data_IF_190291489217
#
_entry.id   IF_190291489217
#
_cell.length_a   1.000
_cell.length_b   1.000
_cell.length_c   1.000
_cell.angle_alpha   90.00
_cell.angle_beta   90.00
_cell.angle_gamma   90.00
#
_symmetry.space_group_name_H-M   'P 1'
#
loop_
_entity.id
_entity.type
_entity.pdbx_description
1 polymer ?
#
# COMPACT_ATOMS: atom_id res chain seq x y z
N UNK A 1 -3.82 -16.72 31.06
CA UNK A 1 -3.68 -15.91 30.43
C UNK A 1 -4.78 -14.25 30.81
N UNK A 2 -3.89 -13.34 29.82
CA UNK A 2 -4.44 -12.36 29.99
C UNK A 2 -5.49 -12.12 28.87
N UNK A 3 -6.90 -11.71 29.43
CA UNK A 3 -7.86 -11.79 28.44
C UNK A 3 -7.99 -10.47 27.14
N UNK A 4 -8.40 -10.28 26.34
CA UNK A 4 -8.85 -9.23 25.27
C UNK A 4 -8.94 -8.03 25.87
N UNK A 5 -8.17 -7.30 25.85
CA UNK A 5 -9.02 -6.08 26.94
C UNK A 5 -9.12 -4.67 25.45
N UNK A 6 -10.14 -4.08 24.93
CA UNK A 6 -10.09 -3.40 24.08
C UNK A 6 -10.52 -1.85 24.37
N UNK A 7 -10.20 -0.86 24.04
CA UNK A 7 -10.51 0.66 24.43
C UNK A 7 -11.41 0.89 22.89
N UNK A 8 -13.12 1.27 23.36
CA UNK A 8 -13.51 2.31 21.87
C UNK A 8 -13.79 3.76 22.35
N UNK A 9 -13.00 4.80 21.67
CA UNK A 9 -12.98 6.07 21.83
C UNK A 9 -13.80 6.60 21.11
N UNK A 10 -14.94 7.16 21.44
CA UNK A 10 -15.88 7.87 20.37
C UNK A 10 -16.58 8.99 21.11
N UNK A 11 -17.65 9.54 20.61
CA UNK A 11 -18.05 10.93 21.32
C UNK A 11 -19.99 10.26 21.07
N UNK A 12 -19.57 9.22 20.12
CA UNK A 12 -21.44 8.82 19.67
C UNK A 12 -21.52 7.28 20.64
N UNK A 13 -22.16 7.46 21.61
CA UNK A 13 -22.36 6.65 22.52
C UNK A 13 -23.70 5.44 21.66
N UNK A 14 -24.59 5.54 20.86
CA UNK A 14 -24.58 4.43 20.06
C UNK A 14 -23.69 4.24 19.34
N UNK A 15 -22.48 4.50 18.39
CA UNK A 15 -21.40 3.87 17.82
C UNK A 15 -20.83 2.78 18.30
N UNK A 16 -20.40 3.25 20.24
CA UNK A 16 -19.90 2.84 20.72
C UNK A 16 -20.13 1.26 21.44
N UNK A 17 -21.55 1.53 21.63
CA UNK A 17 -22.52 0.50 21.79
C UNK A 17 -22.89 -0.97 20.72
N UNK A 18 -22.72 -0.28 19.76
CA UNK A 18 -22.88 -1.03 18.50
C UNK A 18 -21.27 -1.61 18.15
N UNK A 19 -20.68 -1.17 18.57
CA UNK A 19 -18.96 -1.86 18.14
C UNK A 19 -18.74 -2.96 19.14
N UNK A 20 -19.09 -2.31 19.98
CA UNK A 20 -19.39 -3.14 21.32
C UNK A 20 -19.51 -4.43 21.44
N UNK A 21 -20.74 -4.20 21.03
CA UNK A 21 -21.73 -5.71 20.44
C UNK A 21 -21.08 -6.64 19.37
N UNK A 22 -20.53 -5.76 18.32
CA UNK A 22 -19.98 -6.96 17.00
C UNK A 22 -18.49 -7.01 17.06
N UNK A 23 -17.87 -6.65 18.44
CA UNK A 23 -16.53 -6.77 18.81
C UNK A 23 -16.60 -8.16 19.53
N UNK A 24 -17.46 -8.26 20.64
CA UNK A 24 -17.94 -9.16 21.58
C UNK A 24 -18.20 -10.69 20.66
N UNK A 25 -18.96 -10.34 19.80
CA UNK A 25 -19.50 -11.35 18.58
C UNK A 25 -17.91 -12.41 18.14
N UNK A 26 -17.51 -11.53 17.89
CA UNK A 26 -16.56 -11.47 16.37
C UNK A 26 -15.27 -11.92 17.52
N UNK A 27 -15.42 -11.82 18.73
CA UNK A 27 -14.13 -11.99 19.79
C UNK A 27 -13.99 -13.50 19.78
N UNK A 28 -15.53 -14.61 20.27
CA UNK A 28 -15.69 -15.64 20.48
C UNK A 28 -14.88 -16.24 21.83
N UNK A 29 -14.50 -15.38 22.77
CA UNK A 29 -13.67 -15.31 23.82
C UNK A 29 -14.13 -14.13 25.08
N UNK A 30 -13.44 -14.69 25.83
CA UNK A 30 -13.78 -13.35 27.08
C UNK A 30 -12.89 -12.04 26.32
N UNK A 31 -13.96 -11.36 26.42
CA UNK A 31 -12.82 -9.93 26.03
C UNK A 31 -13.36 -8.72 26.84
N UNK A 32 -12.59 -7.94 27.21
CA UNK A 32 -12.67 -6.79 27.83
C UNK A 32 -13.11 -5.81 27.24
N UNK A 33 -13.99 -5.19 27.28
CA UNK A 33 -14.34 -3.57 26.58
C UNK A 33 -14.77 -2.52 27.03
N UNK A 34 -14.00 -1.20 27.14
CA UNK A 34 -14.48 -0.16 27.81
C UNK A 34 -14.85 0.66 26.77
N UNK A 35 -15.61 1.98 27.21
CA UNK A 35 -16.02 2.71 25.98
C UNK A 35 -16.34 3.86 27.18
N UNK A 36 -15.37 4.80 25.76
CA UNK A 36 -15.48 6.51 26.70
C UNK A 36 -15.80 6.91 25.44
N UNK A 37 -16.53 8.67 26.13
CA UNK A 37 -16.75 9.51 25.10
C UNK A 37 -15.62 10.61 24.10
N UNK A 38 -14.65 10.47 25.26
CA UNK A 38 -13.49 11.50 25.36
C UNK A 38 -12.27 11.32 25.64
N UNK A 39 -11.03 11.75 25.04
CA UNK A 39 -9.92 11.39 25.00
C UNK A 39 -8.98 11.88 26.69
N UNK A 40 -9.19 12.09 27.01
CA UNK A 40 -8.85 12.79 28.54
C UNK A 40 -9.36 11.60 29.81
N UNK A 41 -10.77 10.90 29.42
CA UNK A 41 -10.75 9.75 30.18
C UNK A 41 -10.70 8.88 29.51
N UNK A 42 -10.26 8.46 28.32
CA UNK A 42 -9.19 7.18 27.45
C UNK A 42 -8.17 7.45 28.49
N UNK A 43 -6.95 8.56 27.96
CA UNK A 43 -6.40 8.37 28.69
C UNK A 43 -5.91 8.17 30.18
N UNK A 44 -6.95 8.27 31.21
CA UNK A 44 -7.02 7.57 32.44
C UNK A 44 -7.38 6.12 32.36
N UNK A 45 -8.19 5.78 31.91
CA UNK A 45 -8.28 4.33 31.74
C UNK A 45 -7.12 4.01 31.24
N UNK A 46 -6.84 4.01 30.40
CA UNK A 46 -5.08 3.13 29.69
C UNK A 46 -4.29 3.26 30.86
N UNK A 47 -4.40 4.13 31.67
CA UNK A 47 -3.02 4.57 32.72
C UNK A 47 -3.42 3.28 33.83
N UNK A 48 -4.48 3.13 34.35
CA UNK A 48 -5.32 2.26 35.19
C UNK A 48 -4.98 0.68 34.43
N UNK A 49 -5.41 0.56 33.51
CA UNK A 49 -5.22 -0.98 32.63
C UNK A 49 -4.91 -0.28 31.46
N UNK A 50 -3.76 -1.18 30.21
CA UNK A 50 -3.73 -0.90 29.40
C UNK A 50 -4.08 -1.55 28.37
N UNK A 51 -4.93 -1.51 27.32
CA UNK A 51 -5.78 -2.04 26.54
C UNK A 51 -4.55 -2.96 25.47
N UNK A 52 -5.31 -4.08 25.16
CA UNK A 52 -4.83 -4.59 24.14
C UNK A 52 -4.50 -3.59 22.53
N UNK A 53 -6.12 -3.13 22.20
CA UNK A 53 -6.45 -3.16 21.15
C UNK A 53 -7.43 -1.43 21.44
N UNK A 54 -6.97 -0.36 20.76
CA UNK A 54 -7.75 0.83 20.76
C UNK A 54 -8.49 1.52 19.49
N UNK A 55 -9.85 1.72 19.26
CA UNK A 55 -10.65 1.60 18.68
C UNK A 55 -10.82 3.36 18.57
N UNK A 56 -10.35 4.37 17.82
CA UNK A 56 -10.40 5.89 18.41
C UNK A 56 -10.75 6.68 17.37
N UNK A 57 -11.75 7.48 17.52
CA UNK A 57 -12.27 8.42 16.34
C UNK A 57 -11.17 9.39 16.67
N UNK A 58 -10.92 9.90 15.22
CA UNK A 58 -10.19 10.77 15.04
C UNK A 58 -10.12 12.48 15.42
N UNK A 59 -11.68 12.74 15.05
CA UNK A 59 -12.65 13.94 15.64
C UNK A 59 -12.94 14.14 16.95
N UNK A 60 -12.11 13.99 17.85
CA UNK A 60 -12.80 13.99 19.06
C UNK A 60 -13.14 15.75 19.33
N UNK A 61 -13.90 15.91 20.71
CA UNK A 61 -13.72 17.29 21.04
C UNK A 61 -13.01 17.51 22.31
N UNK A 62 -11.81 18.76 22.23
CA UNK A 62 -11.45 19.07 23.29
C UNK A 62 -9.94 18.74 22.54
N UNK A 63 -9.32 17.39 23.48
CA UNK A 63 -8.16 16.52 22.56
C UNK A 63 -8.76 15.67 21.26
N UNK A 64 -7.99 16.03 20.30
CA UNK A 64 -8.00 15.51 19.00
C UNK A 64 -7.69 14.01 18.78
N UNK A 65 -8.36 13.16 18.57
CA UNK A 65 -7.84 11.73 18.18
C UNK A 65 -6.17 11.80 18.12
N UNK A 66 -5.62 12.92 16.93
CA UNK A 66 -4.53 12.58 16.70
C UNK A 66 -3.78 12.99 17.73
N UNK A 67 -3.66 13.89 18.80
CA UNK A 67 -3.03 14.30 19.85
C UNK A 67 -3.07 12.93 21.11
N UNK A 68 -4.53 12.24 20.97
CA UNK A 68 -5.01 11.03 21.96
C UNK A 68 -3.81 9.90 21.32
N UNK A 69 -3.50 9.51 20.11
CA UNK A 69 -2.90 8.46 19.04
C UNK A 69 -1.88 8.70 19.74
N UNK A 70 -1.23 10.03 19.42
CA UNK A 70 0.53 9.98 19.71
C UNK A 70 1.30 10.38 21.32
N UNK A 71 0.23 10.77 22.08
CA UNK A 71 -0.13 10.53 23.53
C UNK A 71 0.20 8.61 23.80
N UNK A 72 -0.93 8.02 23.53
CA UNK A 72 -0.53 6.39 23.71
C UNK A 72 0.57 5.93 23.08
N UNK A 73 0.89 6.22 21.83
CA UNK A 73 2.20 5.51 21.80
C UNK A 73 3.22 5.93 22.07
N UNK A 74 3.60 7.36 22.52
CA UNK A 74 4.52 7.32 23.54
C UNK A 74 5.02 6.59 24.53
N UNK A 75 3.98 6.15 25.45
CA UNK A 75 4.16 5.43 26.58
C UNK A 75 3.57 4.25 26.79
N UNK A 76 2.59 3.58 25.54
CA UNK A 76 2.20 2.53 25.77
C UNK A 76 2.00 1.30 24.24
N UNK A 77 2.20 -0.02 24.72
CA UNK A 77 2.63 -0.75 23.40
C UNK A 77 0.82 -0.68 22.61
N UNK A 78 -0.36 -0.46 22.80
CA UNK A 78 -1.10 -0.64 22.40
C UNK A 78 -1.61 -0.64 21.02
N UNK A 79 -2.41 -1.13 20.58
CA UNK A 79 -2.65 -1.36 18.52
C UNK A 79 -3.79 -0.32 18.46
N UNK A 80 -3.69 0.44 17.63
CA UNK A 80 -4.71 1.74 17.69
C UNK A 80 -5.17 1.38 15.71
N UNK A 81 -6.36 1.50 15.92
CA UNK A 81 -7.28 1.71 14.74
C UNK A 81 -7.79 3.04 14.92
N UNK A 82 -7.13 4.12 14.03
CA UNK A 82 -7.69 4.99 13.99
C UNK A 82 -9.36 5.12 13.11
N UNK A 83 -10.79 6.08 13.40
CA UNK A 83 -11.65 5.94 12.83
C UNK A 83 -12.10 7.44 12.43
N UNK A 84 -13.05 7.96 11.09
CA UNK A 84 -13.03 9.29 10.97
C UNK A 84 -14.19 9.27 9.58
N UNK A 85 -14.70 10.33 9.26
CA UNK A 85 -15.74 10.31 8.40
C UNK A 85 -14.95 11.19 7.22
N UNK A 86 -13.59 11.60 7.60
CA UNK A 86 -13.06 12.24 6.48
C UNK A 86 -11.87 11.14 5.85
N UNK A 87 -11.64 11.03 4.89
CA UNK A 87 -10.32 10.21 4.43
C UNK A 87 -9.28 11.05 4.30
N UNK A 88 -9.27 12.32 4.32
CA UNK A 88 -8.29 13.28 4.88
C UNK A 88 -7.10 13.33 5.83
N UNK A 89 -8.01 12.39 7.08
CA UNK A 89 -7.81 12.21 8.32
C UNK A 89 -6.59 11.24 8.48
N UNK A 90 -6.86 10.10 7.60
CA UNK A 90 -5.71 8.97 7.04
C UNK A 90 -4.01 9.30 7.12
N UNK A 91 -4.07 10.31 6.21
CA UNK A 91 -2.49 10.62 6.72
C UNK A 91 -1.65 10.96 8.31
N UNK A 92 -2.47 12.15 8.56
CA UNK A 92 -2.39 12.33 9.73
C UNK A 92 -2.49 11.23 10.67
N UNK A 93 -3.27 10.31 11.00
CA UNK A 93 -3.87 8.84 11.77
C UNK A 93 -2.65 8.35 11.63
N UNK A 94 -2.23 7.74 10.52
CA UNK A 94 -0.74 7.04 10.15
C UNK A 94 0.51 7.76 10.48
N UNK A 95 0.95 9.25 10.64
CA UNK A 95 2.09 9.51 10.85
C UNK A 95 2.05 10.01 12.48
N UNK A 96 0.85 9.86 13.10
CA UNK A 96 0.53 9.70 14.83
C UNK A 96 0.72 8.76 15.33
N UNK A 97 0.81 7.82 14.34
CA UNK A 97 1.70 6.27 14.83
C UNK A 97 0.42 5.45 14.99
N UNK A 98 -1.38 5.67 14.30
CA UNK A 98 -1.86 4.56 14.36
C UNK A 98 -1.44 3.49 13.28
N UNK A 99 -2.13 2.42 13.88
CA UNK A 99 -1.39 1.20 13.32
C UNK A 99 -2.48 0.95 11.76
N UNK A 100 -4.22 1.32 11.69
CA UNK A 100 -4.80 1.12 10.70
C UNK A 100 -5.44 2.53 11.01
N UNK A 101 -6.22 2.89 9.35
CA UNK A 101 -7.68 3.88 9.76
C UNK A 101 -8.65 2.64 8.89
N UNK A 102 -9.70 3.38 9.36
CA UNK A 102 -10.56 3.35 8.84
C UNK A 102 -11.70 4.56 8.47
N UNK A 103 -12.30 4.09 7.44
CA UNK A 103 -13.51 5.43 7.42
C UNK A 103 -15.02 4.81 7.33
N UNK A 104 -15.09 5.97 8.35
CA UNK A 104 -16.92 5.90 8.32
C UNK A 104 -17.95 5.77 7.21
N UNK A 105 -18.61 5.33 7.21
CA UNK A 105 -19.46 4.99 5.64
C UNK A 105 -20.57 5.93 6.65
N UNK A 106 -20.91 7.32 5.27
CA UNK A 106 -22.05 8.41 5.72
C UNK A 106 -23.36 8.10 4.57
N UNK A 107 -24.30 7.73 5.83
CA UNK A 107 -26.05 7.19 5.28
C UNK A 107 -25.98 5.80 5.41
N UNK A 108 -26.71 5.24 4.64
CA UNK A 108 -27.77 4.62 4.82
C UNK A 108 -27.74 2.94 5.77
N UNK A 109 -28.89 2.56 5.99
CA UNK A 109 -28.68 1.92 7.43
C UNK A 109 -27.98 -0.20 6.78
N UNK A 110 -28.30 -0.28 5.48
CA UNK A 110 -27.40 -1.53 5.61
C UNK A 110 -26.03 -1.41 5.14
N UNK A 111 -25.43 -0.84 4.58
CA UNK A 111 -24.06 -0.80 4.92
C UNK A 111 -23.66 -0.20 6.37
N UNK A 112 -24.18 -0.38 7.62
CA UNK A 112 -24.06 0.24 8.75
C UNK A 112 -23.13 -1.36 9.60
N UNK A 113 -24.14 -2.57 9.18
CA UNK A 113 -24.04 -3.74 10.19
C UNK A 113 -22.77 -4.27 9.88
N UNK A 114 -22.52 -4.56 7.96
CA UNK A 114 -21.26 -4.99 7.04
C UNK A 114 -20.04 -3.95 8.10
N UNK A 115 -19.82 -2.80 7.93
CA UNK A 115 -18.92 -1.74 8.63
C UNK A 115 -18.83 -2.07 9.67
N UNK A 116 -20.40 -2.25 10.87
CA UNK A 116 -19.48 -2.31 11.97
C UNK A 116 -18.85 -4.37 12.05
N UNK A 117 -19.61 -5.02 11.46
CA UNK A 117 -18.74 -6.66 11.60
C UNK A 117 -16.92 -6.11 10.88
N UNK A 118 -16.95 -5.63 10.07
CA UNK A 118 -15.49 -5.19 9.55
C UNK A 118 -14.83 -4.88 10.40
N UNK A 119 -15.45 -3.45 11.17
CA UNK A 119 -14.42 -2.80 12.31
C UNK A 119 -14.40 -4.29 13.71
N UNK A 120 -14.94 -4.89 13.60
CA UNK A 120 -15.35 -5.60 15.16
C UNK A 120 -14.12 -7.06 14.48
N UNK A 121 -13.68 -7.32 13.42
CA UNK A 121 -13.17 -8.10 12.70
C UNK A 121 -10.99 -7.68 12.60
N UNK A 122 -11.74 -6.40 12.31
CA UNK A 122 -9.95 -5.53 12.39
C UNK A 122 -9.75 -5.32 13.73
N UNK A 123 -10.23 -5.31 14.99
CA UNK A 123 -10.15 -4.58 16.50
C UNK A 123 -9.78 -6.20 17.02
N UNK A 124 -10.49 -7.10 16.53
CA UNK A 124 -10.22 -8.26 17.12
C UNK A 124 -9.15 -9.19 16.88
N UNK A 125 -8.61 -8.97 15.52
CA UNK A 125 -7.10 -9.23 14.70
C UNK A 125 -5.88 -8.85 15.22
N UNK A 126 -6.20 -7.51 15.18
CA UNK A 126 -5.02 -6.68 15.51
C UNK A 126 -4.48 -6.44 17.26
N UNK A 127 -5.61 -6.91 17.73
CA UNK A 127 -5.46 -6.72 19.79
C UNK A 127 -5.16 -7.89 19.82
N UNK A 128 -5.43 -9.20 19.46
CA UNK A 128 -4.69 -10.48 19.55
C UNK A 128 -2.78 -10.56 19.21
N UNK A 129 -2.62 -9.46 18.44
CA UNK A 129 -0.97 -9.42 18.45
C UNK A 129 -0.30 -10.47 17.61
N UNK A 130 -1.55 -10.63 16.64
CA UNK A 130 -1.82 -11.34 15.26
C UNK A 130 -0.94 -9.56 14.25
N UNK A 131 0.25 -9.64 13.93
CA UNK A 131 0.28 -8.40 13.23
C UNK A 131 -0.33 -8.49 11.71
N UNK A 132 -1.76 -7.62 11.65
CA UNK A 132 -2.37 -7.23 11.28
C UNK A 132 -1.76 -6.73 9.97
N UNK A 133 -0.72 -7.57 9.16
CA UNK A 133 -1.05 -7.33 7.66
C UNK A 133 -2.29 -7.35 7.43
N UNK A 134 -2.87 -6.64 6.60
CA UNK A 134 -4.00 -7.33 6.02
C UNK A 134 -4.31 -8.99 5.61
N UNK A 135 -5.12 -9.57 6.10
CA UNK A 135 -5.20 -11.13 6.08
C UNK A 135 -6.12 -10.69 4.33
N UNK A 136 -5.45 -10.53 3.54
CA UNK A 136 -5.52 -10.89 1.84
C UNK A 136 -5.75 -12.28 2.70
N UNK A 137 -6.53 -13.73 2.45
CA UNK A 137 -6.62 -14.57 2.73
C UNK A 137 -5.17 -15.16 2.39
N UNK A 138 -4.46 -16.39 2.93
CA UNK A 138 -3.28 -16.80 2.72
C UNK A 138 -4.40 -17.07 1.33
N UNK A 139 -3.99 -16.52 -0.05
CA UNK A 139 -4.27 -17.38 -1.11
C UNK A 139 -3.06 -18.43 -1.21
N UNK A 140 -3.09 -19.64 -1.69
CA UNK A 140 -2.36 -20.13 -1.91
C UNK A 140 -1.62 -19.83 -3.05
N UNK A 141 -0.37 -19.23 -2.47
CA UNK A 141 0.01 -18.72 -3.25
C UNK A 141 1.76 -18.75 -3.02
N UNK A 142 2.92 -19.27 -3.92
CA UNK A 142 3.99 -18.99 -3.97
C UNK A 142 4.24 -17.53 -3.93
N UNK A 143 5.40 -17.03 -3.79
CA UNK A 143 6.36 -16.06 -3.21
C UNK A 143 5.95 -15.46 -4.66
N UNK A 144 5.30 -13.62 -4.19
CA UNK A 144 5.53 -12.72 -5.64
C UNK A 144 6.48 -12.82 -6.97
N UNK A 145 6.49 -13.04 -8.18
CA UNK A 145 7.15 -13.65 -9.35
C UNK A 145 7.48 -12.13 -9.96
N UNK A 146 7.15 -10.90 -9.58
CA UNK A 146 7.47 -9.75 -10.60
C UNK A 146 7.23 -8.40 -9.66
N UNK A 147 7.35 -7.26 -9.94
CA UNK A 147 7.25 -6.08 -9.67
C UNK A 147 7.34 -5.11 -10.23
N UNK A 148 6.25 -4.92 -11.22
CA UNK A 148 6.61 -3.77 -12.11
C UNK A 148 6.31 -2.15 -11.85
N UNK A 149 7.21 -1.37 -12.86
CA UNK A 149 7.17 0.20 -11.94
C UNK A 149 7.07 0.92 -13.21
N UNK A 150 6.49 1.98 -13.00
CA UNK A 150 6.09 3.12 -13.98
C UNK A 150 6.66 4.29 -13.47
N UNK A 151 7.28 4.84 -14.25
CA UNK A 151 7.27 6.80 -13.59
C UNK A 151 7.55 7.53 -15.17
N UNK A 152 7.43 8.84 -14.51
CA UNK A 152 7.76 9.75 -15.75
C UNK A 152 8.37 11.45 -15.22
N UNK A 153 8.04 12.35 -14.82
CA UNK A 153 8.77 13.73 -14.77
C UNK A 153 8.92 13.71 -12.87
N UNK A 154 10.22 13.88 -12.58
CA UNK A 154 10.56 13.39 -11.12
C UNK A 154 10.70 12.07 -11.01
N UNK A 155 10.80 11.32 -11.83
CA UNK A 155 10.94 9.82 -11.71
C UNK A 155 12.10 9.27 -11.26
N UNK A 156 12.94 9.72 -12.45
CA UNK A 156 14.55 9.43 -12.26
C UNK A 156 14.82 9.78 -10.51
N UNK A 157 14.73 10.72 -9.84
CA UNK A 157 14.97 11.04 -8.25
C UNK A 157 13.93 9.95 -7.44
N UNK A 158 12.72 9.64 -7.66
CA UNK A 158 11.71 9.08 -7.02
C UNK A 158 12.26 7.56 -7.45
N UNK A 159 12.77 6.82 -8.07
CA UNK A 159 13.18 5.61 -8.60
C UNK A 159 14.68 5.46 -7.69
N UNK A 160 15.56 6.49 -8.04
CA UNK A 160 16.83 6.26 -7.27
C UNK A 160 16.77 5.75 -6.02
N UNK A 161 15.23 7.13 -5.02
CA UNK A 161 14.99 6.94 -3.56
C UNK A 161 14.64 5.42 -3.35
N UNK A 162 13.55 4.88 -4.17
CA UNK A 162 13.23 3.80 -3.91
C UNK A 162 13.70 2.32 -4.41
N UNK A 163 14.43 2.20 -5.28
CA UNK A 163 15.55 1.34 -5.51
C UNK A 163 16.64 0.91 -4.97
N UNK A 164 17.11 2.21 -4.80
CA UNK A 164 18.41 1.76 -3.29
C UNK A 164 18.09 1.30 -2.54
N UNK A 165 16.59 1.36 -1.85
CA UNK A 165 16.34 0.32 -0.30
C UNK A 165 16.18 -0.93 -0.74
N UNK A 166 15.44 -1.19 -2.05
CA UNK A 166 15.49 -2.40 -2.05
C UNK A 166 16.30 -4.33 -1.65
N UNK A 167 16.48 -5.05 -1.53
CA UNK A 167 17.33 -5.62 -1.02
C UNK A 167 16.81 -7.13 -1.05
N UNK A 168 17.79 -8.25 -1.35
CA UNK A 168 17.41 -9.94 -1.42
C UNK A 168 16.81 -10.03 -0.16
N UNK A 169 15.89 -11.21 -0.51
CA UNK A 169 15.76 -11.79 -1.66
C UNK A 169 14.41 -11.02 -2.32
N UNK A 170 14.30 -10.70 -3.05
CA UNK A 170 13.64 -9.94 -4.54
C UNK A 170 13.47 -10.25 -5.93
N UNK A 171 11.48 -10.45 -6.22
CA UNK A 171 11.55 -10.96 -8.04
C UNK A 171 12.51 -10.01 -8.57
N UNK A 172 12.15 -10.45 -9.68
CA UNK A 172 12.29 -9.50 -10.91
C UNK A 172 11.99 -8.22 -10.76
N UNK A 173 12.44 -6.78 -10.86
CA UNK A 173 11.73 -5.51 -10.53
C UNK A 173 12.51 -5.11 -12.17
N UNK A 174 10.95 -4.74 -12.89
CA UNK A 174 10.90 -4.17 -14.47
C UNK A 174 10.43 -2.45 -14.10
N UNK A 175 11.09 -1.79 -14.26
CA UNK A 175 10.85 -0.72 -14.35
C UNK A 175 10.72 -0.02 -16.10
N UNK A 176 10.02 0.46 -15.88
CA UNK A 176 9.85 1.93 -16.92
C UNK A 176 9.71 3.58 -16.43
N UNK A 177 10.38 3.97 -17.21
CA UNK A 177 10.72 5.61 -17.21
C UNK A 177 10.78 6.03 -18.39
N UNK A 178 9.95 7.14 -18.60
CA UNK A 178 9.78 7.99 -19.91
C UNK A 178 10.98 8.66 -19.42
N UNK A 179 12.42 8.59 -20.59
CA UNK A 179 13.41 8.96 -20.70
C UNK A 179 13.86 8.60 -22.16
N UNK A 180 14.61 9.13 -22.45
CA UNK A 180 15.01 8.99 -23.74
C UNK A 180 16.29 7.85 -24.22
N UNK A 181 16.27 7.14 -25.48
CA UNK A 181 17.65 6.10 -25.39
C UNK A 181 18.64 6.12 -24.82
N UNK A 182 19.67 7.60 -25.27
CA UNK A 182 20.94 8.21 -24.43
C UNK A 182 20.72 7.84 -23.21
N UNK A 183 19.57 8.46 -22.63
CA UNK A 183 19.72 8.23 -20.88
C UNK A 183 19.62 6.88 -20.19
N UNK A 184 18.52 6.09 -20.80
CA UNK A 184 17.79 5.20 -20.37
C UNK A 184 19.28 3.85 -20.09
N UNK A 185 20.06 3.72 -21.04
CA UNK A 185 21.50 3.01 -20.64
C UNK A 185 22.39 3.89 -19.22
N UNK A 186 22.49 4.98 -19.41
CA UNK A 186 23.09 5.80 -18.49
C UNK A 186 22.60 5.95 -17.14
N UNK A 187 21.73 5.86 -17.10
CA UNK A 187 20.48 6.00 -16.06
C UNK A 187 20.44 4.15 -15.32
N UNK A 188 20.64 3.50 -15.97
CA UNK A 188 20.79 1.97 -15.22
C UNK A 188 22.22 1.61 -15.07
N UNK A 189 22.97 2.55 -15.34
CA UNK A 189 25.03 2.06 -14.62
C UNK A 189 24.52 3.18 -13.67
N UNK A 190 24.36 4.57 -13.40
CA UNK A 190 24.25 5.04 -12.15
C UNK A 190 23.27 4.49 -11.14
N UNK A 191 22.29 4.15 -11.49
CA UNK A 191 21.14 3.50 -10.13
C UNK A 191 22.35 1.72 -9.84
N UNK A 192 22.85 0.93 -10.96
CA UNK A 192 23.96 -0.10 -10.60
C UNK A 192 24.54 0.51 -9.64
N UNK A 193 25.68 1.64 -8.93
CA UNK A 193 26.28 2.31 -8.86
C UNK A 193 25.83 2.42 -7.57
N UNK A 194 24.24 2.56 -6.97
CA UNK A 194 23.48 3.77 -6.22
C UNK A 194 22.59 2.21 -5.14
N UNK A 195 22.52 1.18 -6.14
CA UNK A 195 21.24 -0.19 -5.94
C UNK A 195 22.17 -1.28 -5.19
N UNK A 196 21.83 -2.01 -3.67
CA UNK A 196 22.00 -3.15 -3.45
C UNK A 196 21.96 -4.14 -4.39
N UNK A 197 21.02 -3.86 -4.96
CA UNK A 197 20.51 -4.54 -6.18
C UNK A 197 21.01 -4.49 -7.82
N UNK A 198 21.77 -5.76 -8.52
CA UNK A 198 22.49 -5.04 -9.83
C UNK A 198 21.30 -4.73 -10.66
N UNK A 199 20.95 -3.36 -11.44
CA UNK A 199 20.64 -2.94 -12.41
C UNK A 199 21.11 -2.86 -13.61
N UNK A 200 20.40 -3.26 -14.12
CA UNK A 200 20.93 -3.27 -16.09
C UNK A 200 19.71 -2.25 -17.17
N UNK A 201 20.22 -1.72 -18.15
CA UNK A 201 19.33 -1.75 -19.17
C UNK A 201 18.71 -3.44 -19.40
N UNK A 202 17.08 -3.32 -20.14
CA UNK A 202 16.90 -4.58 -20.43
C UNK A 202 17.21 -4.89 -21.80
N UNK A 203 17.27 -5.88 -22.05
CA UNK A 203 17.60 -6.87 -23.35
C UNK A 203 16.71 -7.23 -23.79
N UNK A 204 15.68 -7.44 -25.12
CA UNK A 204 15.16 -8.44 -25.90
C UNK A 204 15.53 -10.06 -26.05
N UNK A 205 14.72 -10.80 -25.28
CA UNK A 205 15.00 -12.31 -25.07
C UNK A 205 15.29 -12.64 -24.11
N UNK A 206 15.94 -11.65 -23.28
CA UNK A 206 16.43 -12.46 -21.65
C UNK A 206 15.54 -12.43 -20.54
N UNK A 207 15.97 -14.04 -19.71
CA UNK A 207 15.03 -14.33 -18.67
C UNK A 207 14.95 -13.38 -17.85
N UNK A 208 13.78 -13.02 -16.87
CA UNK A 208 14.00 -11.99 -16.26
C UNK A 208 14.44 -12.86 -14.71
N UNK A 209 15.71 -12.29 -14.13
CA UNK A 209 16.34 -13.06 -12.65
C UNK A 209 15.78 -12.58 -11.67
N UNK A 210 15.70 -13.12 -10.30
CA UNK A 210 15.58 -12.60 -9.08
C UNK A 210 16.63 -11.76 -8.50
N UNK A 211 16.38 -10.74 -8.04
CA UNK A 211 18.09 -10.17 -7.32
C UNK A 211 18.09 -8.98 -8.41
N UNK A 212 17.61 -8.79 -9.33
CA UNK A 212 17.63 -7.82 -10.53
C UNK A 212 16.58 -7.10 -10.97
N UNK A 213 17.23 -5.74 -10.96
CA UNK A 213 16.25 -4.32 -11.78
C UNK A 213 16.59 -3.99 -12.92
N UNK A 214 15.59 -4.26 -13.88
CA UNK A 214 15.35 -3.82 -15.32
C UNK A 214 15.33 -2.84 -15.60
N UNK A 215 15.74 -1.56 -16.51
CA UNK A 215 15.23 -0.40 -16.69
C UNK A 215 14.95 -0.59 -18.26
N UNK A 216 13.57 -0.22 -18.90
CA UNK A 216 13.36 -0.16 -20.21
C UNK A 216 14.23 0.46 -21.23
N UNK A 217 14.39 0.12 -22.52
CA UNK A 217 15.07 1.08 -23.18
C UNK A 217 14.09 2.04 -23.82
N UNK A 218 14.71 3.81 -23.62
CA UNK A 218 13.80 4.80 -23.85
C UNK A 218 13.02 4.27 -25.16
N UNK A 219 13.56 3.72 -26.26
CA UNK A 219 13.19 3.82 -27.46
C UNK A 219 12.11 2.48 -28.09
N UNK A 220 11.95 1.75 -26.58
CA UNK A 220 10.94 0.66 -27.02
C UNK A 220 10.14 0.19 -26.13
N UNK A 221 9.21 -0.17 -26.47
CA UNK A 221 8.23 -0.78 -25.48
C UNK A 221 8.81 -2.07 -24.87
N UNK A 222 8.72 -2.08 -23.70
CA UNK A 222 9.09 -3.42 -22.52
C UNK A 222 7.94 -4.26 -22.00
N UNK A 223 7.92 -5.38 -22.24
CA UNK A 223 6.67 -6.31 -22.26
C UNK A 223 7.65 -8.00 -21.35
N UNK A 224 6.58 -8.56 -20.93
CA UNK A 224 6.69 -10.05 -20.18
C UNK A 224 6.19 -11.07 -21.26
N UNK A 225 6.72 -12.26 -21.93
CA UNK A 225 6.41 -13.13 -22.47
C UNK A 225 6.62 -14.58 -21.58
N UNK A 226 6.43 -15.78 -21.89
CA UNK A 226 6.85 -16.49 -21.65
C UNK A 226 6.17 -17.45 -20.39
N UNK A 227 6.09 -18.16 -19.55
CA UNK A 227 5.61 -18.68 -18.53
C UNK A 227 5.92 -17.99 -16.89
N UNK A 228 5.15 -18.67 -15.67
CA UNK A 228 5.04 -17.46 -14.62
C UNK A 228 6.62 -17.97 -13.70
N UNK A 229 6.92 -19.19 -14.41
CA UNK A 229 8.29 -19.87 -13.74
C UNK A 229 9.78 -19.45 -15.12
N UNK A 230 9.66 -18.75 -15.83
CA UNK A 230 10.29 -18.53 -17.03
C UNK A 230 9.78 -17.14 -17.69
N UNK A 231 9.93 -16.38 -17.24
CA UNK A 231 9.92 -14.93 -17.53
C UNK A 231 10.45 -14.16 -18.67
N UNK A 232 10.19 -13.62 -19.69
CA UNK A 232 11.32 -13.15 -20.47
C UNK A 232 10.88 -12.04 -20.59
N UNK A 233 11.67 -11.50 -20.93
CA UNK A 233 11.65 -9.63 -21.70
C UNK A 233 11.63 -9.40 -22.54
N UNK A 234 10.39 -8.83 -23.25
CA UNK A 234 10.48 -8.39 -24.29
C UNK A 234 10.81 -7.05 -24.29
N UNK A 235 11.54 -6.27 -25.30
CA UNK A 235 11.59 -4.83 -25.64
C UNK A 235 11.48 -5.06 -26.92
N UNK A 236 10.60 -4.34 -27.68
CA UNK A 236 10.38 -3.82 -29.25
C UNK A 236 9.88 -2.82 -29.18
N UNK A 237 10.73 -1.83 -30.26
CA UNK A 237 9.84 -0.79 -30.73
C UNK A 237 8.47 -1.12 -31.45
N UNK A 238 7.68 0.32 -31.03
CA UNK A 238 6.31 0.06 -31.63
C UNK A 238 5.83 1.67 -31.79
N UNK A 239 4.34 1.76 -32.16
CA UNK A 239 3.49 3.28 -31.88
C UNK A 239 3.99 3.45 -30.70
N UNK A 240 3.42 5.03 -30.65
CA UNK A 240 3.52 5.89 -29.59
C UNK A 240 2.57 5.50 -28.61
N UNK A 241 2.25 5.35 -27.24
CA UNK A 241 0.67 5.34 -26.57
C UNK A 241 1.15 6.40 -25.63
N UNK A 242 0.29 6.98 -25.35
CA UNK A 242 -0.11 8.83 -25.06
C UNK A 242 1.08 9.58 -25.42
N UNK A 243 1.86 9.27 -26.51
CA UNK A 243 2.92 10.21 -26.56
C UNK A 243 4.55 9.80 -26.71
N UNK A 244 4.16 8.65 -25.82
CA UNK A 244 5.66 8.09 -25.45
C UNK A 244 6.09 7.18 -26.23
N UNK A 245 6.99 6.31 -26.43
CA UNK A 245 8.00 5.23 -27.28
C UNK A 245 8.17 4.31 -26.19
N UNK A 246 8.28 4.45 -24.67
CA UNK A 246 8.59 3.55 -23.89
C UNK A 246 6.92 3.93 -22.79
N UNK A 247 6.14 2.62 -22.79
CA UNK A 247 4.89 3.36 -21.89
C UNK A 247 4.83 1.73 -20.67
N UNK A 248 3.91 2.24 -20.12
CA UNK A 248 3.87 1.71 -19.05
C UNK A 248 2.83 0.80 -18.94
N UNK A 249 1.93 1.02 -19.90
CA UNK A 249 0.74 0.29 -20.07
C UNK A 249 1.35 -1.04 -20.82
N UNK A 250 2.14 -1.00 -21.74
CA UNK A 250 2.17 -1.91 -22.43
C UNK A 250 2.99 -3.48 -21.13
N UNK A 251 3.78 -2.53 -20.60
CA UNK A 251 4.55 -3.20 -19.37
C UNK A 251 3.30 -3.72 -18.61
N UNK A 252 2.59 -3.02 -18.03
CA UNK A 252 1.59 -3.38 -17.12
C UNK A 252 0.47 -4.52 -17.56
N UNK A 253 0.14 -4.31 -18.76
CA UNK A 253 -0.78 -5.17 -19.43
C UNK A 253 0.00 -6.51 -19.94
N UNK A 254 1.16 -6.77 -19.79
CA UNK A 254 1.63 -7.71 -19.89
C UNK A 254 2.19 -8.86 -18.91
N UNK A 255 2.17 -7.85 -17.72
CA UNK A 255 2.39 -7.99 -16.38
C UNK A 255 1.17 -8.73 -16.15
N UNK A 256 -0.13 -8.26 -16.19
CA UNK A 256 -1.45 -8.54 -15.60
C UNK A 256 -2.11 -9.89 -16.62
N UNK A 257 -1.54 -9.93 -17.76
CA UNK A 257 -1.77 -11.29 -18.37
C UNK A 257 -0.87 -12.41 -17.96
N UNK A 258 0.02 -12.09 -18.04
CA UNK A 258 0.98 -13.67 -18.06
C UNK A 258 1.07 -13.83 -15.82
N UNK A 259 1.39 -12.85 -15.24
CA UNK A 259 2.01 -13.03 -13.69
C UNK A 259 0.62 -12.65 -13.12
N UNK A 260 -0.59 -12.10 -13.31
CA UNK A 260 -2.02 -11.80 -12.34
C UNK A 260 -1.68 -11.61 -11.07
N UNK A 261 -2.14 -12.45 -10.29
CA UNK A 261 -2.37 -12.09 -8.97
C UNK A 261 -0.82 -12.30 -8.02
N UNK A 262 0.21 -12.42 -8.54
CA UNK A 262 1.30 -12.98 -8.44
C UNK A 262 2.23 -11.69 -8.36
N UNK A 263 1.80 -10.54 -8.97
CA UNK A 263 2.59 -9.17 -9.19
C UNK A 263 2.31 -8.39 -8.85
N UNK A 264 3.87 -7.30 -8.27
CA UNK A 264 3.10 -6.06 -7.44
C UNK A 264 3.30 -5.18 -8.86
N UNK A 265 2.20 -4.08 -9.02
CA UNK A 265 2.46 -2.76 -9.79
C UNK A 265 2.45 -1.95 -9.12
N UNK A 266 3.77 -0.84 -9.74
CA UNK A 266 3.77 0.26 -9.19
C UNK A 266 3.84 1.35 -9.86
N UNK A 267 3.36 3.00 -9.51
CA UNK A 267 3.09 3.81 -10.12
C UNK A 267 3.46 4.96 -9.48
N UNK A 268 5.01 5.85 -9.82
CA UNK A 268 5.43 6.73 -9.64
C UNK A 268 5.38 8.13 -10.19
N UNK A 269 5.34 9.28 -9.37
CA UNK A 269 5.42 10.39 -10.42
C UNK A 269 5.53 10.43 -11.62
N UNK A 270 4.57 11.10 -12.20
CA UNK A 270 4.87 11.65 -14.35
C UNK A 270 3.90 12.60 -14.28
N UNK A 271 4.10 13.13 -15.64
CA UNK A 271 2.92 13.90 -16.32
C UNK A 271 2.15 12.80 -17.03
N UNK A 272 0.40 12.93 -17.28
CA UNK A 272 -0.86 12.04 -18.03
C UNK A 272 -0.57 10.98 -17.19
N UNK A 273 -1.27 10.32 -18.21
CA UNK A 273 -2.36 8.86 -17.63
C UNK A 273 -1.46 7.45 -17.97
N UNK A 274 -0.56 7.67 -18.46
CA UNK A 274 0.17 6.59 -18.81
C UNK A 274 0.13 5.31 -17.74
N UNK A 275 0.03 4.40 -17.89
CA UNK A 275 0.50 3.34 -16.74
C UNK A 275 -1.27 3.06 -15.94
N UNK A 276 -2.07 4.55 -15.97
CA UNK A 276 -3.15 4.19 -15.03
C UNK A 276 -4.03 3.35 -15.80
N UNK A 277 -4.45 2.94 -16.85
CA UNK A 277 -5.39 2.04 -17.35
C UNK A 277 -4.93 0.01 -17.49
N UNK A 278 -3.80 0.02 -17.45
CA UNK A 278 -3.52 -1.14 -17.18
C UNK A 278 -2.98 -1.53 -15.66
N UNK A 279 -2.72 -0.26 -14.81
CA UNK A 279 -2.47 -0.73 -13.55
C UNK A 279 -3.90 -1.47 -12.68
N UNK A 280 -4.90 -0.43 -13.62
CA UNK A 280 -6.04 -0.98 -12.80
C UNK A 280 -6.71 -2.73 -13.57
N UNK A 281 -6.02 -3.02 -14.83
CA UNK A 281 -6.46 -4.40 -15.43
C UNK A 281 -5.43 -5.69 -14.80
N UNK A 282 -3.98 -4.82 -14.04
CA UNK A 282 -3.24 -5.70 -12.73
C UNK A 282 -4.11 -6.25 -11.75
N UNK A 283 -4.90 -5.09 -10.93
CA UNK A 283 -5.61 -5.05 -9.68
C UNK A 283 -6.27 -5.60 -10.16
N UNK A 284 -7.41 -5.51 -11.18
CA UNK A 284 -8.17 -6.86 -11.64
C UNK A 284 -7.89 -7.93 -11.72
N UNK A 285 -6.83 -8.79 -12.20
CA UNK A 285 -6.62 -9.93 -12.56
C UNK A 285 -5.38 -10.72 -10.87
N UNK A 286 -5.81 -9.35 -9.93
CA UNK A 286 -5.25 -9.88 -8.58
C UNK A 286 -4.07 -9.58 -7.98
N UNK A 287 -3.09 -8.67 -8.93
CA UNK A 287 -1.90 -7.97 -8.39
C UNK A 287 -2.27 -7.13 -7.30
N UNK A 288 -1.27 -6.88 -6.42
CA UNK A 288 -0.90 -5.92 -5.33
C UNK A 288 -0.77 -4.64 -6.15
N UNK A 289 -1.42 -3.40 -5.99
CA UNK A 289 -0.75 -1.90 -6.58
C UNK A 289 -0.67 -0.66 -5.87
N UNK A 290 0.10 0.32 -5.88
CA UNK A 290 0.73 0.91 -4.98
C UNK A 290 0.50 1.95 -5.87
N UNK A 291 0.63 3.47 -5.83
CA UNK A 291 0.83 4.44 -6.16
C UNK A 291 1.27 5.49 -5.56
N UNK A 292 2.10 6.46 -5.71
CA UNK A 292 2.52 7.51 -5.12
C UNK A 292 1.82 8.39 -4.34
N UNK A 293 1.73 8.89 -2.97
CA UNK A 293 0.96 9.90 -2.97
C UNK A 293 1.14 11.37 -3.70
N UNK A 294 0.11 12.23 -3.35
CA UNK A 294 0.72 13.38 -4.09
C UNK A 294 1.38 14.25 -3.22
N UNK A 295 1.67 14.10 -2.24
CA UNK A 295 2.54 15.09 -1.21
C UNK A 295 3.89 14.67 -1.67
N UNK A 296 4.35 13.40 -1.98
CA UNK A 296 5.80 13.24 -1.96
C UNK A 296 5.68 13.10 -3.60
N UNK A 297 5.01 13.50 -4.78
CA UNK A 297 5.06 13.49 -6.03
C UNK A 297 5.74 14.78 -6.33
N UNK A 298 6.46 14.98 -7.16
CA UNK A 298 7.10 15.91 -8.20
C UNK A 298 5.65 16.31 -9.01
N UNK A 299 5.50 16.11 -9.83
CA UNK A 299 4.13 15.58 -10.75
C UNK A 299 2.89 14.25 -10.20
N UNK A 300 1.59 15.04 -9.84
CA UNK A 300 0.99 13.78 -9.11
C UNK A 300 -0.32 13.75 -10.21
N UNK A 301 0.30 13.44 -11.52
CA UNK A 301 -0.55 12.68 -13.05
C UNK A 301 -0.82 11.70 -13.14
N UNK A 302 0.10 11.02 -13.12
CA UNK A 302 -0.21 8.97 -13.40
C UNK A 302 -0.80 8.65 -12.21
N UNK A 303 0.14 8.96 -11.04
CA UNK A 303 -0.72 8.40 -10.05
C UNK A 303 -1.79 8.62 -9.77
N UNK A 304 -2.37 10.22 -10.03
CA UNK A 304 -3.49 10.65 -9.52
C UNK A 304 -4.65 9.79 -10.65
N UNK A 305 -4.32 9.95 -12.04
CA UNK A 305 -5.18 9.27 -13.11
C UNK A 305 -5.32 7.94 -12.31
N UNK A 306 -4.08 7.04 -12.15
CA UNK A 306 -4.39 5.62 -11.50
C UNK A 306 -5.19 5.62 -10.39
N UNK A 307 -5.13 6.28 -9.16
CA UNK A 307 -5.73 6.73 -7.92
C UNK A 307 -7.42 6.71 -8.26
N UNK A 308 -7.86 7.70 -9.12
CA UNK A 308 -9.20 8.07 -9.53
C UNK A 308 -9.77 6.80 -10.09
N UNK A 309 -9.18 6.13 -11.35
CA UNK A 309 -9.58 4.82 -12.01
C UNK A 309 -9.99 3.91 -10.97
N UNK A 310 -9.48 4.26 -9.42
CA UNK A 310 -9.31 2.75 -8.47
C UNK A 310 -8.13 1.82 -9.05
N UNK A 311 -7.04 2.33 -9.95
CA UNK A 311 -5.58 1.40 -10.26
C UNK A 311 -5.17 0.84 -8.80
N UNK A 312 -4.84 1.58 -7.85
CA UNK A 312 -4.51 2.20 -7.33
C UNK A 312 -5.18 1.35 -5.44
N UNK A 313 -4.57 0.29 -5.24
CA UNK A 313 -5.09 0.19 -3.63
C UNK A 313 -4.28 0.33 -2.49
N UNK A 314 -3.22 1.16 -2.33
CA UNK A 314 -2.92 2.15 -1.46
C UNK A 314 -2.03 3.12 -2.25
N UNK A 315 -2.40 4.24 -1.39
CA UNK A 315 -0.86 5.30 -1.86
C UNK A 315 -0.19 5.35 -0.32
N UNK A 316 0.97 5.68 -1.11
CA UNK A 316 2.39 5.32 -0.35
C UNK A 316 2.99 6.55 -0.43
N UNK A 317 3.62 6.90 0.67
CA UNK A 317 4.39 8.49 0.05
C UNK A 317 6.32 7.68 -0.34
N UNK A 318 6.72 8.47 -0.71
CA UNK A 318 8.15 8.25 -1.68
C UNK A 318 8.97 7.23 -0.50
N UNK A 319 9.61 7.76 0.45
CA UNK A 319 10.23 7.30 1.38
C UNK A 319 9.78 5.70 2.35
N UNK A 320 8.25 5.49 2.08
CA UNK A 320 8.35 4.42 2.18
C UNK A 320 8.30 3.41 1.77
N UNK A 321 7.97 3.56 0.65
CA UNK A 321 7.86 3.08 -1.42
C UNK A 321 8.14 1.64 -1.04
N UNK A 322 9.70 1.59 -0.68
CA UNK A 322 10.59 0.49 -0.85
C UNK A 322 9.43 -0.90 0.44
N UNK A 323 9.60 -0.34 1.45
CA UNK A 323 9.34 -1.16 2.17
C UNK A 323 7.67 -1.86 1.85
N UNK A 324 7.17 -0.81 1.35
CA UNK A 324 5.51 -1.63 1.01
C UNK A 324 5.96 -2.57 -0.02
N UNK A 325 6.55 -2.67 -1.01
CA UNK A 325 7.17 -3.25 -2.05
C UNK A 325 7.63 -4.15 -1.55
N UNK A 326 8.78 -4.31 -0.61
CA UNK A 326 8.85 -5.33 -0.11
C UNK A 326 7.79 -6.20 1.09
N UNK A 327 6.95 -5.32 1.82
CA UNK A 327 6.37 -5.94 2.23
C UNK A 327 5.28 -7.01 1.59
N UNK A 328 4.74 -6.28 0.77
CA UNK A 328 3.86 -6.78 -0.49
C UNK A 328 4.20 -8.41 -1.32
N UNK A 329 5.96 -7.66 -1.29
CA UNK A 329 6.51 -9.27 -2.11
C UNK A 329 6.69 -10.06 -1.23
N UNK A 330 6.90 -10.33 -0.28
CA UNK A 330 6.45 -11.62 1.00
C UNK A 330 5.84 -11.97 1.50
N UNK A 331 4.50 -11.33 1.05
CA UNK A 331 3.21 -11.54 1.50
C UNK A 331 1.65 -12.08 0.47
N UNK A 332 2.61 -12.16 -0.74
CA UNK A 332 1.71 -12.48 -1.94
C UNK A 332 0.83 -13.60 -1.77
#
# INVERSE_FOLDING_TARGET
MSGMKILIVDESMLFRSMCSREIRNEANTDCDIDKVGDAHEALRRIADNEPTGILVNTRLTGMSGFDFIREVKRKYSSKIIAISTMEEDRGMAMSVGANEFIIKPIGVAASKTEFLQMVAKRVVELSKGVQVVAKVSPREGGWCKLVAIGSSTGGTEALSEVLSHLQAPMPPVLVVQHISPTFSKLFAERLNNECPLPVKEAENGEVAKENTIYIAPGDKHMSVTGSINSITISCKAGERIHGVTTSADVLFESVAKLIGNRAVGVILTGMGVDGAAKLLEMRKAGARTLGQDEASCVVYGMPKAAFNMGAVERQVSLQNMAREITALVHNI
#
